data_IF_611465590482
#
_entry.id   IF_611465590482
#
_cell.length_a   1.000
_cell.length_b   1.000
_cell.length_c   1.000
_cell.angle_alpha   90.00
_cell.angle_beta   90.00
_cell.angle_gamma   90.00
#
_symmetry.space_group_name_H-M   'P 1'
#
loop_
_entity.id
_entity.type
_entity.pdbx_description
1 polymer ?
#
# COMPACT_ATOMS: atom_id res chain seq x y z
N UNK A 1 -7.05 7.46 -2.76
CA UNK A 1 -5.94 8.70 -2.66
C UNK A 1 -6.37 9.26 -1.65
N UNK A 2 -5.96 9.21 -0.44
CA UNK A 2 -5.89 10.95 0.20
C UNK A 2 -5.55 12.04 0.09
N UNK A 3 -4.73 11.95 -0.66
CA UNK A 3 -4.32 13.42 -1.26
C UNK A 3 -5.13 13.90 -1.98
N UNK A 4 -5.73 13.18 -2.88
CA UNK A 4 -7.58 13.88 -3.76
C UNK A 4 -8.17 14.26 -2.77
N UNK A 5 -8.38 13.57 -2.14
CA UNK A 5 -9.58 13.38 -0.83
C UNK A 5 -9.50 14.58 -0.32
N UNK A 6 -8.40 14.95 0.28
CA UNK A 6 -7.66 16.39 0.87
C UNK A 6 -8.39 17.63 0.22
N UNK A 7 -7.63 17.56 -1.00
CA UNK A 7 -8.06 18.61 -2.33
C UNK A 7 -9.70 18.85 -2.43
N UNK A 8 -10.35 17.92 -2.41
CA UNK A 8 -11.85 17.63 -2.51
C UNK A 8 -12.15 18.18 -1.49
N UNK A 9 -12.40 18.11 0.08
CA UNK A 9 -12.72 18.15 0.97
C UNK A 9 -12.32 19.59 1.33
N UNK A 10 -11.19 20.33 1.22
CA UNK A 10 -11.20 21.56 0.74
C UNK A 10 -11.74 22.51 0.60
N UNK A 11 -12.38 22.10 -0.85
CA UNK A 11 -13.30 22.76 -1.47
C UNK A 11 -14.75 23.20 -1.15
N UNK A 12 -15.20 22.06 0.34
CA UNK A 12 -16.40 22.48 0.92
C UNK A 12 -17.22 21.89 0.48
N UNK A 13 -17.30 20.77 -0.61
CA UNK A 13 -18.55 20.15 -2.01
C UNK A 13 -18.51 18.60 -1.48
N UNK A 14 -17.08 18.05 -0.50
CA UNK A 14 -17.27 16.99 -0.65
C UNK A 14 -18.51 15.50 -0.51
N UNK A 15 -18.83 14.70 -1.58
CA UNK A 15 -20.27 14.02 -1.42
C UNK A 15 -19.66 12.91 -0.86
N UNK A 16 -19.57 12.97 0.69
CA UNK A 16 -19.77 11.82 2.18
C UNK A 16 -20.80 11.36 1.95
N UNK A 17 -20.31 9.50 2.20
CA UNK A 17 -21.24 8.58 1.82
C UNK A 17 -21.75 8.47 0.43
N UNK A 18 -21.04 8.51 -0.19
CA UNK A 18 -20.91 8.60 -1.95
C UNK A 18 -19.75 8.04 -3.04
N UNK A 19 -19.01 8.39 -2.18
CA UNK A 19 -17.28 8.10 -2.75
C UNK A 19 -17.13 6.41 -2.21
N UNK A 20 -16.95 5.52 -2.91
CA UNK A 20 -16.25 4.48 -2.36
C UNK A 20 -15.38 4.12 -3.35
N UNK A 21 -14.11 3.30 -2.61
CA UNK A 21 -12.86 3.14 -3.14
C UNK A 21 -12.10 2.32 -2.40
N UNK A 22 -10.94 2.04 -3.20
CA UNK A 22 -9.67 1.45 -2.38
C UNK A 22 -9.04 2.16 -1.43
N UNK A 23 -8.32 1.92 -0.40
CA UNK A 23 -7.80 2.32 0.44
C UNK A 23 -6.53 1.46 0.80
N UNK A 24 -4.96 1.69 0.81
CA UNK A 24 -4.02 0.61 0.99
C UNK A 24 -3.38 1.12 2.37
N UNK A 25 -3.60 1.74 2.73
CA UNK A 25 -3.35 2.13 4.29
C UNK A 25 -4.17 3.36 4.78
N UNK A 26 -5.18 2.92 5.92
CA UNK A 26 -6.39 2.85 5.91
C UNK A 26 -5.45 3.79 8.08
N UNK A 27 -4.42 4.95 7.61
CA UNK A 27 -4.04 6.08 8.22
C UNK A 27 -4.91 6.28 9.77
N UNK A 28 -6.22 6.36 9.69
CA UNK A 28 -7.33 6.13 11.06
C UNK A 28 -7.79 5.70 11.49
N UNK A 29 -7.48 4.34 11.34
CA UNK A 29 -7.99 2.97 12.10
C UNK A 29 -6.70 2.67 13.32
N UNK A 30 -7.23 3.14 14.05
CA UNK A 30 -6.26 3.02 15.50
C UNK A 30 -5.88 1.73 16.05
N UNK A 31 -6.81 0.94 15.72
CA UNK A 31 -7.04 -0.22 15.81
C UNK A 31 -5.86 -1.72 15.01
N UNK A 32 -5.66 -1.06 13.85
CA UNK A 32 -4.36 -1.51 13.64
C UNK A 32 -3.15 -1.37 14.23
N UNK A 33 -2.66 -2.50 14.46
CA UNK A 33 -1.06 -2.59 15.38
C UNK A 33 0.05 -1.94 15.32
N UNK A 34 0.45 -0.58 15.85
CA UNK A 34 1.78 0.09 15.30
C UNK A 34 1.15 1.32 14.98
N UNK A 35 0.08 1.27 14.19
CA UNK A 35 -0.63 2.63 13.13
C UNK A 35 -0.80 3.79 13.52
N UNK A 36 -1.34 4.16 14.57
CA UNK A 36 -1.46 5.11 15.79
C UNK A 36 0.45 6.07 15.80
N UNK A 37 1.43 5.14 16.26
CA UNK A 37 2.61 5.70 16.27
C UNK A 37 2.95 5.89 14.78
N UNK A 38 3.37 5.09 13.85
CA UNK A 38 3.50 5.35 12.79
C UNK A 38 2.96 6.90 12.13
N UNK A 39 2.06 6.69 11.91
CA UNK A 39 1.07 7.85 11.70
C UNK A 39 1.52 9.08 12.67
N UNK A 40 1.76 9.26 13.86
CA UNK A 40 2.46 10.33 14.97
C UNK A 40 3.96 10.41 14.02
N UNK A 41 4.81 9.55 13.97
CA UNK A 41 6.51 9.57 13.82
C UNK A 41 6.00 10.65 11.90
N UNK A 42 5.45 9.93 10.75
CA UNK A 42 5.06 10.32 9.79
C UNK A 42 4.84 12.38 10.05
N UNK A 43 4.04 12.23 10.84
CA UNK A 43 4.09 13.87 11.05
C UNK A 43 5.08 14.54 11.60
N UNK A 44 5.53 13.77 12.76
CA UNK A 44 6.91 14.73 13.56
C UNK A 44 8.08 14.70 11.82
N UNK A 45 8.44 13.45 11.52
CA UNK A 45 9.30 13.91 10.00
C UNK A 45 8.94 15.02 9.29
N UNK A 46 7.39 15.24 8.67
CA UNK A 46 6.73 16.41 8.20
C UNK A 46 7.22 18.10 8.99
N UNK A 47 7.28 17.77 9.94
CA UNK A 47 7.93 18.94 10.74
C UNK A 47 9.24 19.46 10.57
N UNK A 48 9.84 17.90 11.13
CA UNK A 48 11.56 18.39 10.80
C UNK A 48 11.89 18.59 9.50
N UNK A 49 11.89 17.91 8.72
CA UNK A 49 12.42 18.49 7.36
C UNK A 49 11.87 19.00 6.35
N UNK A 50 10.40 19.47 6.40
CA UNK A 50 9.40 20.11 5.53
C UNK A 50 8.56 21.65 6.61
N UNK A 51 8.78 21.65 7.64
CA UNK A 51 8.15 22.77 8.83
C UNK A 51 6.63 22.51 8.31
N UNK A 52 5.76 21.26 7.92
CA UNK A 52 4.73 21.22 7.51
C UNK A 52 4.35 20.60 8.42
N UNK A 53 2.63 20.26 8.93
CA UNK A 53 1.89 19.04 9.21
C UNK A 53 1.54 18.40 7.61
N UNK A 54 2.31 17.63 7.08
CA UNK A 54 1.72 16.46 6.38
C UNK A 54 1.05 15.42 6.90
N UNK A 55 -0.40 15.28 6.22
CA UNK A 55 -1.43 14.24 6.48
C UNK A 55 -0.68 12.79 5.68
N UNK A 56 -0.97 11.95 6.16
CA UNK A 56 -0.54 10.75 6.11
C UNK A 56 -1.40 10.11 4.40
N UNK A 57 -0.71 9.82 3.79
CA UNK A 57 -1.11 8.75 2.25
C UNK A 57 -0.71 8.33 1.91
N UNK A 58 -1.69 6.69 1.20
CA UNK A 58 -1.13 5.74 0.72
C UNK A 58 0.34 5.63 0.16
N UNK A 59 0.31 7.00 -0.68
CA UNK A 59 1.30 6.85 -1.77
C UNK A 59 2.80 6.85 -0.85
N UNK A 60 2.53 7.46 0.43
CA UNK A 60 3.53 8.00 1.32
C UNK A 60 3.67 6.84 2.32
N UNK A 61 2.64 5.82 2.33
CA UNK A 61 2.99 4.62 3.26
C UNK A 61 3.52 3.26 1.89
N UNK A 62 3.12 3.36 0.99
CA UNK A 62 3.52 2.67 -0.07
C UNK A 62 5.19 2.67 -0.86
N UNK A 63 6.11 4.29 -0.58
CA UNK A 63 7.06 4.15 -0.78
C UNK A 63 7.65 3.50 0.43
N UNK A 64 7.04 3.90 1.74
CA UNK A 64 7.74 3.67 3.05
C UNK A 64 8.36 1.65 2.91
N UNK A 65 6.86 1.01 2.71
CA UNK A 65 6.50 -0.41 2.18
C UNK A 65 8.14 -0.65 1.06
N UNK A 66 7.91 -0.37 0.22
CA UNK A 66 8.79 -0.87 -1.57
C UNK A 66 10.36 -0.27 -0.57
N UNK A 67 10.80 1.02 0.15
CA UNK A 67 12.00 0.61 0.72
C UNK A 67 12.67 0.40 1.67
N UNK A 68 11.74 -0.16 2.52
CA UNK A 68 11.48 -1.38 3.92
C UNK A 68 11.65 -2.97 3.06
N UNK A 69 11.24 -3.41 1.77
CA UNK A 69 11.26 -4.62 1.26
C UNK A 69 12.73 -4.51 0.73
N UNK A 70 13.34 -3.42 0.10
CA UNK A 70 14.59 -3.54 -0.59
C UNK A 70 15.51 -3.33 0.91
N UNK A 71 15.44 -2.81 2.00
CA UNK A 71 16.08 -2.90 2.81
C UNK A 71 16.22 -4.77 3.44
N UNK A 72 15.00 -5.28 3.32
CA UNK A 72 15.02 -6.72 3.82
C UNK A 72 15.82 -7.48 3.31
N UNK A 73 15.43 -7.26 2.26
CA UNK A 73 16.35 -7.87 0.40
C UNK A 73 17.60 -8.43 0.78
N UNK A 74 18.07 -6.81 0.94
CA UNK A 74 19.45 -6.35 1.04
C UNK A 74 20.38 -7.39 2.18
N UNK A 75 19.48 -7.38 3.18
CA UNK A 75 19.80 -8.19 4.32
C UNK A 75 20.47 -9.76 4.31
N UNK A 76 19.96 -10.30 2.84
CA UNK A 76 19.86 -11.50 2.74
C UNK A 76 21.32 -11.74 1.09
N UNK A 77 21.58 -10.87 1.11
CA UNK A 77 22.55 -10.82 -0.36
C UNK A 77 24.13 -10.91 0.42
N UNK A 78 24.31 -11.48 1.69
CA UNK A 78 26.06 -11.02 1.80
C UNK A 78 26.95 -10.20 1.26
N UNK A 79 26.56 -8.89 1.29
CA UNK A 79 26.70 -7.51 1.05
C UNK A 79 26.84 -8.02 -0.89
N UNK A 80 26.26 -8.52 -1.89
CA UNK A 80 25.99 -8.25 -3.20
C UNK A 80 25.23 -7.62 -3.62
N UNK A 81 24.90 -6.56 -3.58
CA UNK A 81 24.18 -5.26 -4.02
C UNK A 81 23.88 -5.09 -5.63
N UNK A 82 24.71 -6.23 -5.96
CA UNK A 82 24.24 -6.04 -7.46
C UNK A 82 22.75 -5.88 -8.04
N UNK A 83 22.13 -5.66 -9.61
CA UNK A 83 20.76 -5.67 -9.17
C UNK A 83 20.71 -6.94 -9.30
N UNK A 84 20.99 -7.86 -9.97
CA UNK A 84 21.01 -9.43 -9.93
C UNK A 84 20.77 -10.36 -8.64
N UNK A 85 21.48 -9.66 -7.89
CA UNK A 85 21.27 -10.56 -6.53
C UNK A 85 20.37 -9.69 -5.56
N UNK A 86 19.91 -8.46 -6.09
CA UNK A 86 18.93 -7.99 -5.46
C UNK A 86 17.67 -8.59 -6.25
N UNK A 87 17.41 -8.19 -7.30
CA UNK A 87 16.52 -9.29 -7.61
C UNK A 87 15.85 -10.39 -7.71
N UNK A 88 17.14 -11.18 -7.09
CA UNK A 88 16.75 -12.52 -6.36
C UNK A 88 16.69 -12.38 -4.90
N UNK A 89 16.86 -11.48 -4.11
CA UNK A 89 16.63 -11.32 -3.16
C UNK A 89 15.27 -10.97 -2.70
N UNK A 90 14.86 -9.91 -3.72
CA UNK A 90 13.03 -9.37 -3.55
C UNK A 90 11.89 -10.34 -3.62
N UNK A 91 12.65 -11.22 -4.71
CA UNK A 91 12.03 -12.31 -4.88
C UNK A 91 11.68 -13.45 -3.89
N UNK A 92 12.48 -13.57 -3.26
CA UNK A 92 12.33 -14.43 -2.03
C UNK A 92 11.93 -13.40 -0.47
N UNK A 93 12.12 -12.92 -0.57
CA UNK A 93 12.06 -11.93 0.65
C UNK A 93 10.61 -12.14 1.48
N UNK A 94 10.05 -12.01 2.61
CA UNK A 94 9.38 -11.95 3.54
C UNK A 94 9.10 -11.30 4.32
N UNK A 95 8.26 -10.47 4.87
CA UNK A 95 8.85 -9.39 5.95
C UNK A 95 7.41 -8.76 6.13
N UNK A 96 7.74 -7.96 7.19
CA UNK A 96 6.35 -7.57 7.99
C UNK A 96 6.32 -6.14 8.07
N UNK A 97 5.40 -5.44 7.65
CA UNK A 97 4.40 -3.94 7.96
C UNK A 97 3.21 -3.71 8.44
N UNK A 98 2.88 -2.67 8.63
CA UNK A 98 1.32 -2.41 9.18
C UNK A 98 0.48 -2.87 7.83
N UNK A 99 0.62 -3.32 6.62
CA UNK A 99 -0.06 -3.97 5.53
C UNK A 99 0.07 -5.80 5.76
N UNK A 100 0.18 -5.89 6.78
CA UNK A 100 0.15 -7.84 7.04
C UNK A 100 1.81 -8.13 7.78
N UNK A 101 2.02 -9.34 8.37
CA UNK A 101 2.81 -10.21 9.13
C UNK A 101 3.96 -10.75 7.79
N UNK A 102 2.99 -11.18 6.82
CA UNK A 102 3.84 -11.75 5.59
C UNK A 102 3.97 -11.47 4.00
N UNK A 103 4.37 -9.64 4.07
CA UNK A 103 4.28 -9.64 3.03
C UNK A 103 5.48 -10.13 1.77
N UNK A 104 5.04 -10.72 0.62
CA UNK A 104 6.14 -10.84 -0.54
C UNK A 104 5.93 -10.39 -1.44
N UNK A 105 6.39 -10.77 -2.64
CA UNK A 105 6.61 -10.60 -4.05
C UNK A 105 5.80 -11.84 -4.91
N UNK A 106 5.06 -11.64 -5.70
CA UNK A 106 4.41 -12.71 -6.60
C UNK A 106 5.71 -12.92 -7.10
N UNK A 107 5.90 -14.81 -7.38
CA UNK A 107 7.47 -14.94 -8.62
C UNK A 107 6.97 -14.82 -9.94
N UNK A 108 5.80 -14.69 -10.22
CA UNK A 108 5.83 -14.46 -12.03
C UNK A 108 5.26 -13.17 -11.86
N UNK A 109 5.03 -12.32 -11.55
CA UNK A 109 4.58 -10.80 -11.53
C UNK A 109 5.34 -9.83 -11.02
N UNK A 110 5.89 -10.44 -9.69
CA UNK A 110 6.72 -9.22 -8.86
C UNK A 110 5.59 -8.17 -8.08
N UNK A 111 3.82 -8.75 -8.23
CA UNK A 111 3.20 -7.48 -7.75
C UNK A 111 3.11 -8.11 -5.84
N UNK A 112 3.10 -7.10 -5.24
CA UNK A 112 3.40 -7.49 -3.79
C UNK A 112 1.46 -7.55 -2.97
N UNK A 113 1.59 -8.88 -2.28
CA UNK A 113 0.44 -9.31 -2.02
C UNK A 113 0.46 -8.28 -0.37
N UNK A 114 -0.84 -7.88 -0.41
CA UNK A 114 -1.09 -7.44 0.89
C UNK A 114 -2.53 -6.65 1.13
N UNK A 115 -3.29 -6.46 2.20
CA UNK A 115 -4.20 -6.21 2.72
C UNK A 115 -4.82 -5.03 1.65
N UNK A 116 -6.44 -4.94 0.73
CA UNK A 116 -7.03 -4.00 0.74
C UNK A 116 -8.00 -3.45 1.16
N UNK A 117 -8.46 -2.46 1.61
CA UNK A 117 -9.74 -2.23 2.30
C UNK A 117 -10.36 -1.19 1.48
N UNK A 118 -11.75 -1.66 1.54
CA UNK A 118 -13.27 -1.14 0.33
C UNK A 118 -13.61 -0.46 1.12
N UNK A 119 -13.90 1.20 1.16
CA UNK A 119 -13.89 1.97 2.09
C UNK A 119 -14.97 2.82 1.77
N UNK A 120 -16.27 3.16 2.19
CA UNK A 120 -17.03 4.67 1.75
C UNK A 120 -16.49 5.89 2.17
N UNK A 121 -15.93 7.08 1.69
CA UNK A 121 -15.56 7.92 2.59
C UNK A 121 -16.89 8.84 3.14
N UNK A 122 -16.40 9.24 4.41
CA UNK A 122 -17.27 9.42 5.48
C UNK A 122 -16.64 10.92 6.48
N UNK A 123 -17.18 12.01 7.16
CA UNK A 123 -16.81 12.80 8.21
C UNK A 123 -15.99 12.23 9.27
N UNK A 124 -14.78 12.69 9.31
CA UNK A 124 -14.36 12.11 10.80
C UNK A 124 -14.94 12.97 12.05
N UNK A 125 -15.94 12.37 12.49
CA UNK A 125 -16.83 13.13 13.57
C UNK A 125 -15.77 12.86 14.58
N UNK A 126 -14.58 12.12 14.69
CA UNK A 126 -13.48 12.46 15.88
C UNK A 126 -12.88 13.71 16.57
N UNK A 127 -12.91 14.57 15.17
CA UNK A 127 -12.25 15.56 14.86
C UNK A 127 -10.80 15.42 14.79
N UNK A 128 -10.00 14.09 14.74
CA UNK A 128 -8.87 14.03 14.92
C UNK A 128 -8.34 14.34 13.36
N UNK A 129 -8.78 14.17 12.19
CA UNK A 129 -8.63 14.74 10.97
C UNK A 129 -9.34 15.63 10.61
N UNK A 130 -8.77 16.13 9.55
CA UNK A 130 -9.41 17.49 8.78
C UNK A 130 -9.42 17.26 7.07
N UNK A 131 -9.29 15.75 7.39
CA UNK A 131 -9.94 15.08 5.66
C UNK A 131 -10.90 13.95 6.48
N UNK A 132 -11.65 13.59 4.76
CA UNK A 132 -12.51 12.57 5.09
C UNK A 132 -11.97 11.34 5.29
N UNK A 133 -11.93 10.41 5.93
CA UNK A 133 -12.35 9.27 6.45
C UNK A 133 -13.09 7.59 5.80
N UNK A 134 -12.43 6.92 6.41
CA UNK A 134 -13.16 5.58 5.13
C UNK A 134 -14.00 4.97 6.66
N UNK A 135 -14.83 4.04 6.02
CA UNK A 135 -16.19 3.56 7.05
C UNK A 135 -15.91 2.03 5.69
N UNK A 136 -14.95 1.08 6.92
CA UNK A 136 -14.88 0.21 5.76
C UNK A 136 -15.58 -0.99 5.95
N UNK A 137 -15.88 -0.88 4.74
CA UNK A 137 -17.18 -2.28 4.40
C UNK A 137 -16.67 -3.59 4.20
N UNK A 138 -15.33 -3.75 3.61
CA UNK A 138 -14.98 -4.81 3.10
C UNK A 138 -13.51 -5.40 3.21
N UNK A 139 -12.67 -5.74 3.64
CA UNK A 139 -11.39 -6.07 3.36
C UNK A 139 -10.81 -7.49 2.93
N UNK A 140 -9.91 -7.61 1.40
CA UNK A 140 -9.30 -8.68 1.01
C UNK A 140 -7.93 -8.57 1.15
N UNK A 141 -7.44 -9.97 1.56
CA UNK A 141 -5.97 -10.33 2.09
C UNK A 141 -5.09 -10.70 1.38
N UNK A 142 -3.85 -10.78 0.94
CA UNK A 142 -3.14 -10.97 0.13
C UNK A 142 -3.44 -11.06 -1.15
N UNK A 143 -3.66 -12.47 -2.08
CA UNK A 143 -3.98 -12.72 -3.07
C UNK A 143 -5.14 -12.77 -3.32
N UNK A 144 -6.00 -12.60 -2.50
CA UNK A 144 -7.63 -12.60 -2.91
C UNK A 144 -8.25 -11.85 -4.09
N UNK A 145 -7.60 -10.10 -4.17
CA UNK A 145 -8.03 -9.14 -4.99
C UNK A 145 -6.52 -9.42 -6.66
N UNK A 146 -5.69 -10.09 -6.33
CA UNK A 146 -5.28 -10.31 -7.48
C UNK A 146 -5.47 -11.35 -8.42
N UNK A 147 -5.17 -11.20 -9.86
CA UNK A 147 -5.66 -12.71 -10.52
C UNK A 147 -4.65 -12.77 -10.44
N UNK A 148 -5.02 -14.50 -10.56
CA UNK A 148 -4.04 -15.54 -10.60
C UNK A 148 -3.00 -15.40 -11.82
N UNK A 149 -2.15 -16.71 -11.94
CA UNK A 149 -1.39 -16.53 -13.02
C UNK A 149 -1.70 -17.18 -14.24
N UNK A 150 -2.93 -18.47 -14.03
CA UNK A 150 -3.63 -18.60 -15.09
C UNK A 150 -4.57 -17.75 -15.33
N UNK A 151 -5.76 -16.92 -14.54
CA UNK A 151 -6.31 -15.80 -14.89
C UNK A 151 -5.98 -14.72 -16.27
N UNK A 152 -4.38 -14.25 -15.71
CA UNK A 152 -3.92 -13.18 -16.41
C UNK A 152 -3.38 -13.76 -17.53
N UNK A 153 -3.03 -15.32 -17.76
CA UNK A 153 -2.42 -16.44 -18.69
C UNK A 153 -3.58 -16.16 -19.86
N UNK A 154 -5.02 -16.63 -19.49
CA UNK A 154 -5.91 -16.53 -20.09
C UNK A 154 -6.56 -15.10 -20.54
N UNK A 155 -6.27 -14.13 -19.91
CA UNK A 155 -6.76 -12.42 -20.47
C UNK A 155 -5.83 -12.32 -21.77
N UNK A 156 -4.79 -12.63 -21.65
CA UNK A 156 -3.63 -12.40 -22.62
C UNK A 156 -3.60 -12.85 -23.96
N UNK A 157 -3.96 -14.04 -23.87
CA UNK A 157 -4.61 -15.24 -25.40
C UNK A 157 -5.84 -14.82 -25.37
N UNK A 158 -6.84 -14.05 -25.16
CA UNK A 158 -8.16 -13.39 -25.20
C UNK A 158 -7.99 -12.39 -26.04
N UNK A 159 -7.10 -11.88 -25.57
CA UNK A 159 -6.54 -9.87 -26.05
C UNK A 159 -5.57 -10.31 -26.79
N UNK A 160 -5.10 -10.79 -27.41
CA UNK A 160 -3.31 -11.03 -28.11
C UNK A 160 -2.41 -10.18 -27.42
N UNK A 161 -2.10 -10.55 -26.02
CA UNK A 161 -1.49 -9.84 -25.53
C UNK A 161 -0.45 -11.13 -25.20
N UNK A 162 0.88 -11.29 -25.14
CA UNK A 162 2.04 -11.71 -24.75
C UNK A 162 1.86 -11.31 -22.91
N UNK A 163 1.73 -12.77 -21.73
CA UNK A 163 1.90 -12.77 -20.56
C UNK A 163 3.39 -13.06 -20.55
N UNK A 164 3.98 -12.40 -20.14
CA UNK A 164 5.81 -13.13 -19.76
C UNK A 164 5.65 -12.90 -18.00
N UNK A 165 6.07 -14.36 -17.92
CA UNK A 165 6.36 -15.11 -16.49
C UNK A 165 7.47 -14.88 -15.82
N UNK A 166 7.36 -13.91 -14.89
CA UNK A 166 8.75 -13.73 -14.53
C UNK A 166 9.32 -14.50 -13.90
N UNK A 167 8.40 -15.45 -12.97
CA UNK A 167 9.05 -16.45 -12.58
C UNK A 167 10.60 -17.49 -12.29
N UNK A 168 10.62 -17.22 -14.02
CA UNK A 168 11.71 -18.33 -14.81
C UNK A 168 12.97 -17.60 -14.67
N UNK A 169 12.92 -16.51 -14.32
CA UNK A 169 14.66 -14.94 -14.66
C UNK A 169 15.30 -15.45 -13.24
#
# INVERSE_FOLDING_TARGET
>A
DSTNTQSLAEAGNYPYGKVHGVDLWPFWMDEIDGNAEFVQRYSEIGKEYFDKDILPSDMGYTWYVGIKAICEAAKTTADDLSPEAMTNALSTVHFSTLYGDDLYFRDFDHTMAHAYYYVTAVEDTTGKWSIPVGDVYAVYEGDEMLPTKEEMEEYASKNNYTFTDLSAK
#
